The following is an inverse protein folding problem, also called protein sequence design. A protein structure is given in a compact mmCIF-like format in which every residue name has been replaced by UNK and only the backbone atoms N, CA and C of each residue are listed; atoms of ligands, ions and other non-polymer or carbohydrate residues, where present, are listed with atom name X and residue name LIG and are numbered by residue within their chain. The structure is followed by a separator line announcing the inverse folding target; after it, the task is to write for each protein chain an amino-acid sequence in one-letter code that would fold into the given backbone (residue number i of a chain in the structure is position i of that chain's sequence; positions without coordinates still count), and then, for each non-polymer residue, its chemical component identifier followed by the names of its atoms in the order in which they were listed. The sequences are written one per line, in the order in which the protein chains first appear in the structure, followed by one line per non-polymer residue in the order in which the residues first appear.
data_IF_802846861778
#
_entry.id   IF_802846861778
#
_cell.length_a   1.000
_cell.length_b   1.000
_cell.length_c   1.000
_cell.angle_alpha   90.00
_cell.angle_beta   90.00
_cell.angle_gamma   90.00
#
_symmetry.space_group_name_H-M   'P 1'
#
loop_
_entity.id
_entity.type
_entity.pdbx_description
1 polymer ?
#
# COMPACT_ATOMS: atom_id res chain seq x y z
N UNK A 1 53.01 19.35 -17.83
CA UNK A 1 52.56 18.35 -17.69
C UNK A 1 50.55 18.59 -17.01
N UNK A 2 50.47 18.00 -18.27
CA UNK A 2 48.80 17.98 -18.34
C UNK A 2 47.88 16.70 -17.82
N UNK A 3 47.53 17.23 -16.88
CA UNK A 3 46.62 15.53 -16.11
C UNK A 3 45.01 16.00 -17.06
N UNK A 4 44.98 15.02 -17.93
CA UNK A 4 43.95 14.54 -18.58
C UNK A 4 42.57 14.35 -18.03
N UNK A 5 41.48 15.33 -18.19
CA UNK A 5 40.27 14.84 -17.67
C UNK A 5 39.52 14.14 -18.12
N UNK A 6 39.55 12.91 -18.03
CA UNK A 6 38.81 11.53 -18.48
C UNK A 6 37.27 11.53 -18.11
N UNK A 7 36.78 12.42 -19.11
CA UNK A 7 35.12 12.68 -19.64
C UNK A 7 34.75 11.18 -19.71
N UNK A 8 33.98 10.54 -19.19
CA UNK A 8 33.45 9.10 -19.63
C UNK A 8 32.20 9.46 -20.30
N UNK A 9 31.81 9.63 -21.39
CA UNK A 9 30.69 10.18 -22.20
C UNK A 9 29.98 8.49 -22.69
N UNK A 10 30.21 7.56 -22.04
CA UNK A 10 29.63 6.47 -22.58
C UNK A 10 29.22 5.72 -21.45
N UNK A 11 29.31 6.42 -20.03
CA UNK A 11 28.88 5.96 -18.99
C UNK A 11 26.82 5.41 -19.39
N UNK A 12 26.76 4.82 -18.54
CA UNK A 12 25.14 4.05 -18.88
C UNK A 12 24.61 5.63 -17.88
N UNK A 13 23.32 6.18 -18.02
CA UNK A 13 23.10 7.31 -17.49
C UNK A 13 23.03 6.54 -15.89
N UNK A 14 23.50 7.00 -15.05
CA UNK A 14 22.95 6.76 -13.59
C UNK A 14 21.65 7.65 -13.37
N UNK A 15 20.47 7.13 -13.28
CA UNK A 15 19.30 7.43 -13.32
C UNK A 15 19.61 8.91 -12.14
N UNK A 16 19.14 10.22 -12.46
CA UNK A 16 19.61 11.48 -12.16
C UNK A 16 18.85 11.02 -10.70
N UNK A 17 19.42 11.46 -9.70
CA UNK A 17 18.76 11.56 -8.38
C UNK A 17 18.14 12.52 -8.28
N UNK A 18 17.01 12.56 -8.42
CA UNK A 18 15.84 13.76 -8.52
C UNK A 18 14.63 13.20 -6.72
N UNK A 19 15.86 14.27 -6.14
CA UNK A 19 15.45 14.46 -4.76
C UNK A 19 14.37 15.28 -4.60
N UNK A 20 13.02 14.80 -4.93
CA UNK A 20 11.94 15.11 -4.61
C UNK A 20 12.00 15.24 -3.28
N UNK A 21 11.32 16.62 -2.69
CA UNK A 21 11.54 16.50 -1.01
C UNK A 21 9.58 15.53 -0.62
N UNK A 22 9.94 14.22 -0.27
CA UNK A 22 8.67 13.29 -0.28
C UNK A 22 7.92 14.16 0.72
N UNK A 23 6.52 14.11 0.61
CA UNK A 23 4.79 14.21 1.26
C UNK A 23 5.86 13.06 1.99
N UNK A 24 5.94 13.30 3.62
CA UNK A 24 6.22 12.39 3.96
C UNK A 24 5.07 11.43 4.58
N UNK A 25 4.63 10.78 3.86
CA UNK A 25 3.83 9.39 3.63
C UNK A 25 3.62 8.71 4.94
N UNK A 26 2.38 8.46 5.64
CA UNK A 26 2.72 7.46 7.01
C UNK A 26 2.86 5.88 5.88
N UNK A 27 3.83 4.87 7.00
CA UNK A 27 4.11 3.97 6.47
C UNK A 27 5.02 3.57 5.40
N UNK A 28 5.86 4.67 5.15
CA UNK A 28 7.20 4.38 4.11
C UNK A 28 8.33 3.06 4.68
N UNK A 29 8.55 2.34 3.84
CA UNK A 29 8.93 0.91 3.93
C UNK A 29 10.54 1.45 3.96
N UNK A 30 11.69 0.68 4.21
CA UNK A 30 12.84 0.34 3.97
C UNK A 30 13.54 0.41 2.51
N UNK A 31 12.54 -0.16 1.86
CA UNK A 31 12.34 -0.45 0.06
C UNK A 31 11.56 0.66 -0.54
N UNK A 32 11.25 1.88 -0.09
CA UNK A 32 10.61 3.53 -0.33
C UNK A 32 9.28 2.58 -0.83
N UNK A 33 8.91 1.56 -0.42
CA UNK A 33 7.10 1.62 -0.74
C UNK A 33 6.35 1.83 0.38
N UNK A 34 5.52 2.59 0.08
CA UNK A 34 4.11 2.94 1.28
C UNK A 34 3.35 2.18 1.50
N UNK A 35 3.11 1.29 2.82
CA UNK A 35 1.72 1.00 2.96
C UNK A 35 0.71 1.50 3.28
N UNK A 36 -0.79 0.90 2.45
CA UNK A 36 -1.45 1.33 2.35
C UNK A 36 -2.76 0.33 3.23
N UNK A 37 -3.53 1.41 3.77
CA UNK A 37 -4.43 0.31 4.50
C UNK A 37 -6.12 1.01 4.18
N UNK A 38 -7.02 0.40 4.55
CA UNK A 38 -8.19 0.42 4.44
C UNK A 38 -8.92 -0.87 3.78
N UNK A 39 -8.10 -1.76 3.06
CA UNK A 39 -8.32 -2.85 2.27
C UNK A 39 -7.37 -4.09 2.08
N UNK A 40 -8.21 -5.04 2.33
CA UNK A 40 -7.77 -6.76 2.25
C UNK A 40 -8.50 -6.96 0.81
N UNK A 41 -6.96 -7.72 0.14
CA UNK A 41 -7.38 -8.25 -0.99
C UNK A 41 -7.83 -10.27 -0.39
N UNK A 42 -8.87 -10.52 -1.15
CA UNK A 42 -9.54 -11.86 -0.92
C UNK A 42 -9.92 -12.52 -2.07
N UNK A 43 -9.36 -13.04 -2.81
CA UNK A 43 -8.89 -13.03 -4.32
C UNK A 43 -9.17 -11.93 -5.37
N UNK A 44 -10.54 -11.79 -5.96
CA UNK A 44 -10.49 -10.53 -6.85
C UNK A 44 -11.05 -9.62 -5.95
N UNK A 45 -11.81 -9.98 -4.69
CA UNK A 45 -12.42 -8.65 -4.01
C UNK A 45 -11.38 -8.20 -3.07
N UNK A 46 -11.98 -6.80 -2.85
CA UNK A 46 -11.75 -5.74 -2.17
C UNK A 46 -12.39 -5.66 -0.96
N UNK A 47 -12.06 -6.01 0.49
CA UNK A 47 -12.96 -6.26 1.01
C UNK A 47 -12.36 -5.09 2.39
N UNK A 48 -13.05 -4.01 2.54
CA UNK A 48 -12.48 -2.83 3.88
C UNK A 48 -12.30 -3.55 5.30
N UNK A 49 -10.74 -3.47 5.11
CA UNK A 49 -10.21 -3.65 6.39
C UNK A 49 -10.51 -3.59 8.00
N UNK A 50 -11.71 -2.43 8.01
CA UNK A 50 -12.25 -1.79 9.23
C UNK A 50 -13.46 -2.86 9.42
N UNK A 51 -14.04 -2.64 8.41
CA UNK A 51 -15.08 -3.70 8.49
C UNK A 51 -14.85 -5.05 8.86
N UNK A 52 -13.64 -5.47 8.15
CA UNK A 52 -13.40 -6.92 8.63
C UNK A 52 -13.34 -7.28 10.06
N UNK A 53 -12.34 -5.92 10.36
CA UNK A 53 -12.23 -6.18 11.91
C UNK A 53 -13.51 -5.87 13.11
N UNK A 54 -14.43 -4.94 12.69
CA UNK A 54 -15.83 -4.61 13.30
C UNK A 54 -16.70 -6.13 13.37
N UNK A 55 -16.65 -6.79 12.41
CA UNK A 55 -17.46 -7.79 12.16
C UNK A 55 -16.78 -9.14 12.68
N UNK A 56 -15.43 -9.31 12.67
CA UNK A 56 -14.61 -10.30 13.65
C UNK A 56 -14.94 -9.90 15.29
N UNK A 57 -14.68 -8.72 15.67
CA UNK A 57 -15.32 -8.29 16.67
C UNK A 57 -16.60 -8.73 17.05
N UNK A 58 -17.64 -8.31 16.59
CA UNK A 58 -18.92 -8.17 16.45
C UNK A 58 -19.67 -10.42 16.41
N UNK A 59 -19.06 -10.95 16.02
CA UNK A 59 -19.17 -12.52 16.00
C UNK A 59 -18.29 -12.88 17.40
N UNK A 60 -16.95 -12.25 17.95
CA UNK A 60 -16.91 -12.50 18.88
C UNK A 60 -17.69 -12.23 20.38
N UNK A 61 -18.17 -10.98 19.94
CA UNK A 61 -19.14 -9.93 21.05
C UNK A 61 -20.30 -11.24 21.08
N UNK A 62 -21.07 -12.11 20.09
CA UNK A 62 -21.87 -12.81 19.86
C UNK A 62 -21.27 -13.62 20.90
N UNK A 63 -20.09 -14.87 20.74
CA UNK A 63 -20.01 -16.07 21.35
C UNK A 63 -20.22 -15.28 22.26
N UNK A 64 -19.16 -14.55 23.50
CA UNK A 64 -19.05 -13.92 24.69
C UNK A 64 -21.14 -13.77 25.46
N UNK A 65 -21.41 -13.16 24.57
CA UNK A 65 -23.51 -12.63 25.33
C UNK A 65 -23.66 -14.32 25.29
N UNK A 66 -23.49 -15.10 24.43
CA UNK A 66 -24.21 -16.78 24.49
C UNK A 66 -23.99 -17.17 25.68
N UNK A 67 -22.70 -17.23 25.62
CA UNK A 67 -22.14 -17.47 27.11
C UNK A 67 -22.61 -16.70 28.33
N UNK A 68 -22.42 -15.30 28.48
CA UNK A 68 -23.03 -14.83 29.44
C UNK A 68 -24.73 -14.70 29.98
N UNK A 69 -25.95 -15.09 28.69
CA UNK A 69 -26.83 -14.25 28.62
C UNK A 69 -27.87 -14.96 30.20
N UNK A 70 -27.56 -16.22 30.42
CA UNK A 70 -28.23 -16.85 31.58
C UNK A 70 -27.54 -16.27 32.83
N UNK A 71 -26.94 -15.73 33.24
CA UNK A 71 -25.73 -15.23 34.38
C UNK A 71 -26.25 -13.85 34.29
N UNK A 72 -26.19 -12.80 33.48
CA UNK A 72 -26.29 -11.75 33.21
C UNK A 72 -26.84 -11.22 32.02
N UNK A 73 -28.24 -10.87 31.55
CA UNK A 73 -28.64 -10.66 29.94
C UNK A 73 -28.09 -9.09 29.76
N UNK A 74 -28.27 -8.28 30.68
CA UNK A 74 -27.75 -6.81 30.14
C UNK A 74 -26.39 -6.83 30.17
N UNK A 75 -25.25 -7.54 30.76
CA UNK A 75 -24.26 -7.59 30.61
C UNK A 75 -24.35 -8.02 29.08
N UNK A 76 -24.37 -9.56 28.73
CA UNK A 76 -24.79 -9.90 27.35
C UNK A 76 -25.26 -9.05 26.26
N UNK A 77 -26.23 -8.78 26.72
CA UNK A 77 -26.66 -6.98 25.57
C UNK A 77 -25.61 -5.72 25.11
N UNK A 78 -24.81 -5.87 26.21
CA UNK A 78 -23.99 -4.83 26.19
C UNK A 78 -23.02 -5.48 25.30
N UNK A 79 -22.14 -6.73 25.76
CA UNK A 79 -21.00 -6.75 24.99
C UNK A 79 -21.37 -6.80 23.38
N UNK A 80 -22.53 -7.38 22.67
CA UNK A 80 -22.43 -7.47 21.74
C UNK A 80 -22.54 -5.97 20.94
N UNK A 81 -23.41 -5.22 21.68
CA UNK A 81 -23.52 -3.79 21.33
C UNK A 81 -21.72 -2.57 21.36
N UNK A 82 -21.16 -3.00 22.11
CA UNK A 82 -19.30 -2.40 22.25
C UNK A 82 -18.88 -3.33 21.25
N UNK A 83 -18.80 -4.50 21.01
CA UNK A 83 -17.89 -5.35 20.69
C UNK A 83 -17.58 -4.70 19.21
N UNK A 84 -18.61 -4.21 18.03
CA UNK A 84 -17.83 -3.53 16.81
C UNK A 84 -17.08 -2.17 17.29
N UNK A 85 -17.51 -1.10 17.87
CA UNK A 85 -16.48 -0.15 17.78
C UNK A 85 -15.52 -0.37 18.80
N UNK A 86 -15.15 -1.18 19.60
CA UNK A 86 -14.14 -1.52 20.44
C UNK A 86 -13.23 -2.29 18.96
N UNK A 87 -13.89 -2.53 18.37
CA UNK A 87 -13.40 -3.52 17.20
C UNK A 87 -12.41 -2.34 16.16
N UNK A 88 -13.00 -1.10 16.01
CA UNK A 88 -12.70 -0.46 14.90
C UNK A 88 -11.71 0.64 15.55
N UNK A 89 -12.72 0.67 17.30
CA UNK A 89 -10.93 1.67 17.80
C UNK A 89 -9.43 1.00 17.78
N UNK A 90 -9.98 -0.44 18.16
CA UNK A 90 -8.20 -0.79 18.19
C UNK A 90 -7.95 -0.65 16.70
N UNK A 91 -8.77 -1.60 15.81
CA UNK A 91 -8.03 -1.62 14.37
C UNK A 91 -7.20 -0.07 14.19
N UNK A 92 -7.84 1.08 14.35
CA UNK A 92 -7.61 2.31 14.30
C UNK A 92 -6.23 2.77 14.73
N UNK A 93 -6.28 2.23 16.58
CA UNK A 93 -5.24 2.55 16.90
C UNK A 93 -4.23 1.78 16.43
N UNK A 94 -3.97 0.41 16.23
CA UNK A 94 -3.15 -0.38 15.32
C UNK A 94 -2.73 0.55 13.99
N UNK A 95 -3.11 1.02 12.71
CA UNK A 95 -2.99 1.30 11.84
C UNK A 95 -2.57 2.74 11.87
N UNK A 96 -2.74 3.27 13.20
CA UNK A 96 -2.40 4.99 13.09
C UNK A 96 -1.07 5.08 14.26
N UNK A 97 -0.86 4.41 14.82
CA UNK A 97 0.33 4.03 15.88
C UNK A 97 1.07 3.06 15.94
N UNK A 98 0.84 1.93 15.53
CA UNK A 98 1.85 0.78 15.67
C UNK A 98 2.61 0.10 14.18
N UNK A 99 0.98 0.37 13.31
CA UNK A 99 1.74 0.31 12.09
C UNK A 99 1.16 0.89 10.96
N UNK A 100 2.22 2.17 11.23
CA UNK A 100 1.75 3.79 10.03
C UNK A 100 1.01 3.28 8.99
N UNK A 101 -0.12 3.23 8.20
CA UNK A 101 -0.12 3.22 6.93
C UNK A 101 -1.12 3.82 5.91
N UNK A 102 -0.68 4.45 4.82
CA UNK A 102 -1.59 5.71 4.41
C UNK A 102 -2.99 5.57 3.33
N UNK A 103 -3.93 6.35 3.21
CA UNK A 103 -5.14 5.66 2.14
C UNK A 103 -4.64 6.19 1.27
N UNK A 104 -5.10 5.62 0.28
CA UNK A 104 -5.21 5.42 -1.36
C UNK A 104 -6.44 5.73 -1.71
N UNK A 105 -6.70 6.80 -2.84
CA UNK A 105 -7.41 7.13 -3.72
C UNK A 105 -7.42 7.01 -5.18
N UNK A 106 -8.47 6.95 -5.91
CA UNK A 106 -9.11 7.11 -7.10
C UNK A 106 -7.77 6.22 -7.94
N UNK A 107 -8.28 4.78 -7.65
CA UNK A 107 -7.61 3.61 -9.03
C UNK A 107 -8.00 3.53 -9.98
N UNK A 108 -7.00 4.39 -10.88
CA UNK A 108 -6.72 4.22 -12.37
C UNK A 108 -6.38 2.74 -12.84
N UNK A 109 -6.24 1.66 -13.92
CA UNK A 109 -6.13 1.04 -14.45
C UNK A 109 -4.87 1.47 -15.59
N UNK A 110 -3.38 1.78 -16.20
CA UNK A 110 -2.66 1.87 -16.75
C UNK A 110 -1.64 0.60 -17.14
N UNK A 111 -1.45 0.40 -18.35
CA UNK A 111 -0.77 -0.39 -18.73
C UNK A 111 0.67 -0.20 -18.49
N UNK A 112 1.54 -1.30 -18.00
CA UNK A 112 2.99 -0.48 -17.41
C UNK A 112 3.93 -0.06 -18.50
N UNK A 113 3.86 -0.18 -19.61
CA UNK A 113 4.83 0.72 -20.44
C UNK A 113 4.40 2.30 -20.63
N UNK A 114 3.25 2.57 -20.22
CA UNK A 114 2.18 3.82 -20.25
C UNK A 114 2.71 4.39 -18.48
N UNK A 115 2.89 4.21 -17.86
CA UNK A 115 3.58 4.70 -16.23
C UNK A 115 4.45 5.60 -16.26
N UNK A 116 4.30 7.06 -15.82
CA UNK A 116 5.22 8.06 -15.65
C UNK A 116 5.63 7.91 -14.45
N UNK A 117 6.90 8.87 -14.60
CA UNK A 117 7.38 9.25 -13.08
C UNK A 117 6.75 9.80 -12.20
N UNK A 118 7.18 9.94 -11.40
CA UNK A 118 6.64 10.41 -9.96
C UNK A 118 4.84 10.08 -9.74
N UNK A 119 4.31 9.13 -10.63
CA UNK A 119 3.05 8.78 -9.98
C UNK A 119 3.00 7.81 -8.84
N UNK A 120 2.53 7.30 -8.64
CA UNK A 120 2.18 5.87 -7.67
C UNK A 120 1.15 4.80 -7.99
N UNK A 121 1.53 3.46 -7.80
CA UNK A 121 1.63 2.73 -8.10
C UNK A 121 1.13 1.35 -7.38
N UNK A 122 0.06 0.52 -7.33
CA UNK A 122 0.17 -0.62 -6.17
C UNK A 122 0.98 -1.93 -6.95
N UNK A 123 1.81 -1.86 -6.43
CA UNK A 123 2.71 -3.14 -6.69
C UNK A 123 2.41 -4.28 -6.82
N UNK A 124 1.58 -5.14 -6.07
CA UNK A 124 1.22 -6.20 -6.07
C UNK A 124 -0.29 -6.04 -6.58
N UNK A 125 -0.95 -5.85 -7.52
CA UNK A 125 -2.25 -6.05 -8.14
C UNK A 125 -2.92 -4.93 -7.88
N UNK A 126 -4.81 -4.60 -7.13
CA UNK A 126 -5.11 -3.80 -6.87
C UNK A 126 -5.07 -3.06 -5.41
N UNK A 127 -4.65 -3.59 -4.56
CA UNK A 127 -4.48 -3.70 -2.78
C UNK A 127 -3.33 -4.08 -2.74
N UNK A 128 -2.14 -3.07 -2.12
CA UNK A 128 -1.15 -3.49 -0.96
C UNK A 128 -0.12 -2.42 -1.00
N UNK A 129 0.88 -2.21 -0.92
CA UNK A 129 1.79 -1.19 -0.83
C UNK A 129 2.16 -0.76 -2.14
N UNK A 130 2.01 0.86 -1.97
CA UNK A 130 2.30 1.50 -3.43
C UNK A 130 3.57 2.14 -3.82
N UNK A 131 4.56 1.71 -4.58
CA UNK A 131 5.86 2.90 -4.76
C UNK A 131 5.44 3.72 -5.51
N UNK A 132 6.40 4.83 -5.88
CA UNK A 132 6.11 5.98 -6.51
C UNK A 132 7.30 5.81 -7.80
N UNK A 133 6.84 5.69 -8.86
CA UNK A 133 7.74 5.03 -9.70
C UNK A 133 9.08 6.56 -10.22
N UNK A 134 9.71 5.69 -9.85
CA UNK A 134 11.08 6.87 -10.43
C UNK A 134 11.48 6.99 -11.75
N UNK A 135 11.24 5.37 -12.49
CA UNK A 135 12.24 5.83 -14.16
C UNK A 135 11.25 4.15 -14.63
N UNK A 136 11.09 4.24 -15.55
CA UNK A 136 10.52 3.13 -16.60
C UNK A 136 11.76 2.58 -17.68
N UNK A 137 11.89 1.69 -17.62
CA UNK A 137 13.18 1.02 -18.76
C UNK A 137 12.31 -0.07 -19.54
N UNK A 138 12.08 -0.60 -20.71
CA UNK A 138 11.94 -1.05 -21.93
C UNK A 138 12.55 -2.37 -22.38
N UNK A 139 12.50 -3.31 -21.67
CA UNK A 139 13.28 -4.35 -22.64
C UNK A 139 13.19 -4.87 -23.68
N UNK A 140 13.93 -5.53 -24.21
CA UNK A 140 14.07 -5.87 -25.60
C UNK A 140 13.31 -7.24 -25.54
N UNK A 141 12.82 -7.91 -24.48
CA UNK A 141 11.80 -9.25 -24.52
C UNK A 141 10.33 -9.03 -24.16
N UNK A 142 9.80 -7.24 -24.58
CA UNK A 142 8.55 -7.50 -24.21
C UNK A 142 8.05 -7.10 -22.71
N UNK A 143 9.46 -6.81 -22.19
CA UNK A 143 8.81 -6.48 -20.65
C UNK A 143 9.40 -5.17 -20.33
N UNK A 144 8.41 -4.30 -19.24
CA UNK A 144 8.96 -2.95 -18.94
C UNK A 144 9.89 -3.44 -16.81
N UNK A 145 10.64 -2.93 -17.04
CA UNK A 145 11.16 -2.79 -15.47
C UNK A 145 11.09 -1.33 -15.15
N UNK A 146 10.30 -1.15 -13.53
CA UNK A 146 9.97 0.01 -13.07
C UNK A 146 10.84 -0.27 -11.74
N UNK A 147 11.18 1.25 -12.02
CA UNK A 147 12.34 1.47 -10.71
C UNK A 147 11.38 2.48 -10.11
N UNK A 148 11.61 1.93 -8.56
CA UNK A 148 10.87 3.02 -7.62
C UNK A 148 11.56 3.92 -6.95
N UNK A 149 10.98 5.02 -6.48
CA UNK A 149 11.67 6.06 -5.46
C UNK A 149 12.81 5.26 -3.96
N UNK A 150 12.53 4.28 -3.84
CA UNK A 150 13.31 3.43 -2.88
C UNK A 150 14.41 2.73 -3.14
N UNK A 151 14.31 2.97 -4.55
CA UNK A 151 15.53 1.56 -4.85
C UNK A 151 15.14 -0.15 -5.34
N UNK A 152 13.61 0.30 -5.43
CA UNK A 152 13.05 -1.12 -5.30
C UNK A 152 13.01 -1.21 -6.51
N UNK A 153 12.69 -2.52 -7.23
CA UNK A 153 12.11 -2.33 -8.79
C UNK A 153 11.21 -3.84 -9.15
N UNK A 154 10.59 -3.76 -9.91
CA UNK A 154 9.78 -4.50 -10.69
C UNK A 154 9.23 -4.94 -12.44
N UNK A 155 9.70 -6.16 -12.79
CA UNK A 155 9.05 -6.25 -13.95
C UNK A 155 7.89 -6.74 -14.35
N UNK A 156 7.67 -5.95 -15.18
CA UNK A 156 6.20 -6.70 -15.97
C UNK A 156 6.04 -6.52 -17.42
N UNK A 157 5.08 -7.63 -17.86
CA UNK A 157 4.44 -7.68 -19.25
C UNK A 157 4.25 -6.00 -19.83
N UNK A 158 4.57 -5.64 -21.24
CA UNK A 158 4.42 -4.32 -21.62
C UNK A 158 2.84 -4.11 -21.53
N UNK A 159 2.22 -5.07 -21.44
CA UNK A 159 0.35 -4.86 -21.99
C UNK A 159 -0.08 -4.76 -20.19
N UNK A 160 0.51 -5.44 -19.16
CA UNK A 160 0.39 -5.53 -17.85
C UNK A 160 -0.36 -4.36 -17.04
N UNK A 161 -1.67 -4.79 -16.68
CA UNK A 161 -2.51 -4.08 -16.24
C UNK A 161 -2.01 -3.53 -14.58
N UNK A 162 -1.54 -2.15 -14.51
CA UNK A 162 -1.02 -1.71 -13.38
C UNK A 162 -1.70 -0.71 -12.84
N UNK A 163 -2.34 -0.78 -11.40
CA UNK A 163 -3.27 0.17 -10.57
C UNK A 163 -2.13 1.09 -10.12
N UNK A 164 -2.73 2.83 -10.99
CA UNK A 164 -2.03 3.89 -10.62
C UNK A 164 -3.41 4.65 -9.59
N UNK A 165 -2.42 5.32 -8.47
CA UNK A 165 -3.30 5.59 -7.44
C UNK A 165 -3.06 7.08 -6.54
N UNK A 166 -3.85 7.87 -5.88
CA UNK A 166 -3.22 8.88 -5.21
C UNK A 166 -3.13 8.47 -3.68
N UNK A 167 -2.16 8.68 -2.91
CA UNK A 167 -2.00 8.81 -1.97
C UNK A 167 -3.05 10.05 -0.79
N UNK A 168 -3.45 9.35 -0.10
CA UNK A 168 -4.57 10.78 0.63
C UNK A 168 -4.14 10.56 2.19
N UNK A 169 -3.17 11.37 2.47
CA UNK A 169 -2.66 11.02 4.31
C UNK A 169 -3.53 12.08 5.12
#
# INVERSE_FOLDING_TARGET
MDEGVSVDLFGNPKPAEVVVEEPSARGLLDDGLVRTTGWLQLGTHAISSEAFCALVFLVHGLVIAIALVSANPVLAGLTVLAAPPCGWALWRLVITRLLPASRTRGASTVEAHKLVSGCWVCVHGSIGPVGRVASTTSGSSGEVTVWFAGGSWRTWPVDHQVHVVELAD
#
